data_IF_847319496284
#
_entry.id   IF_847319496284
#
_cell.length_a   1.000
_cell.length_b   1.000
_cell.length_c   1.000
_cell.angle_alpha   90.00
_cell.angle_beta   90.00
_cell.angle_gamma   90.00
#
_symmetry.space_group_name_H-M   'P 1'
#
loop_
_entity.id
_entity.type
_entity.pdbx_description
1 polymer ?
#
# COMPACT_ATOMS: atom_id res chain seq x y z
N UNK A 1 -4.26 2.77 -19.27
CA UNK A 1 -5.33 3.31 -18.69
C UNK A 1 -5.36 2.98 -17.25
N UNK A 2 -4.63 3.85 -15.65
CA UNK A 2 -4.77 3.65 -14.68
C UNK A 2 -6.60 3.17 -13.95
N UNK A 3 -6.66 1.85 -13.72
CA UNK A 3 -7.45 1.61 -12.97
C UNK A 3 -7.79 1.91 -11.21
N UNK A 4 -8.99 1.98 -10.89
CA UNK A 4 -9.18 2.47 -9.25
C UNK A 4 -10.42 2.31 -8.92
N UNK A 5 -10.15 1.65 -7.69
CA UNK A 5 -11.58 1.54 -6.97
C UNK A 5 -11.58 2.27 -6.03
N UNK A 6 -12.85 3.16 -5.84
CA UNK A 6 -12.96 4.28 -4.28
C UNK A 6 -13.53 3.36 -3.34
N UNK A 7 -13.36 3.78 -2.08
CA UNK A 7 -14.18 3.30 -0.51
C UNK A 7 -14.13 4.13 0.23
N UNK A 8 -15.24 4.67 0.16
CA UNK A 8 -15.71 5.80 1.40
C UNK A 8 -17.09 5.85 1.93
N UNK A 9 -17.51 5.70 2.68
CA UNK A 9 -19.15 6.18 3.07
C UNK A 9 -19.85 6.99 2.99
N UNK A 10 -18.93 8.29 2.42
CA UNK A 10 -19.37 9.80 1.98
C UNK A 10 -19.45 10.05 0.85
N UNK A 11 -20.81 10.00 0.60
CA UNK A 11 -21.56 10.60 -1.13
C UNK A 11 -20.40 11.57 -1.78
N UNK A 12 -20.16 12.43 -1.14
CA UNK A 12 -19.49 14.08 -1.58
C UNK A 12 -18.14 13.68 -1.69
N UNK A 13 -17.63 12.78 -0.97
CA UNK A 13 -16.26 12.50 -1.32
C UNK A 13 -16.13 11.48 -2.61
N UNK A 14 -17.07 10.65 -2.36
CA UNK A 14 -16.77 9.53 -3.60
C UNK A 14 -17.21 10.19 -5.05
N UNK A 15 -17.78 11.38 -4.75
CA UNK A 15 -18.35 11.78 -5.91
C UNK A 15 -17.01 13.02 -6.61
N UNK A 16 -16.53 13.64 -5.39
CA UNK A 16 -15.03 14.29 -5.41
C UNK A 16 -13.99 13.78 -6.06
N UNK A 17 -13.78 12.31 -5.66
CA UNK A 17 -12.34 11.86 -5.86
C UNK A 17 -12.80 11.42 -7.11
N UNK A 18 -14.01 10.76 -7.74
CA UNK A 18 -14.37 10.49 -8.95
C UNK A 18 -14.25 11.41 -10.18
N UNK A 19 -14.40 12.97 -9.59
CA UNK A 19 -14.16 14.43 -10.48
C UNK A 19 -12.64 14.50 -10.61
N UNK A 20 -11.69 14.14 -9.86
CA UNK A 20 -10.31 14.52 -9.30
C UNK A 20 -9.69 13.52 -10.45
N UNK A 21 -9.85 12.53 -10.29
CA UNK A 21 -9.97 11.25 -11.30
C UNK A 21 -10.11 11.58 -12.73
N UNK A 22 -11.30 11.77 -13.13
CA UNK A 22 -11.04 12.00 -14.45
C UNK A 22 -10.80 13.16 -15.06
N UNK A 23 -10.73 14.32 -14.19
CA UNK A 23 -9.61 15.38 -14.43
C UNK A 23 -8.49 15.47 -14.56
N UNK A 24 -7.59 14.23 -13.64
CA UNK A 24 -6.30 13.86 -13.84
C UNK A 24 -5.49 14.13 -15.11
N UNK A 25 -4.41 14.17 -15.24
CA UNK A 25 -3.42 14.11 -16.32
C UNK A 25 -2.20 12.93 -16.36
N UNK A 26 -2.43 11.76 -16.50
CA UNK A 26 -3.01 11.36 -17.06
C UNK A 26 -4.23 10.75 -16.50
N UNK A 27 -5.40 10.29 -17.48
CA UNK A 27 -6.72 10.29 -15.99
C UNK A 27 -6.59 8.91 -16.47
N UNK A 28 -7.17 8.86 -14.71
CA UNK A 28 -7.48 7.66 -13.73
C UNK A 28 -9.23 7.19 -14.05
N UNK A 29 -9.63 6.10 -14.24
CA UNK A 29 -10.92 5.48 -14.52
C UNK A 29 -11.33 4.45 -13.17
N UNK A 30 -11.91 4.98 -12.69
CA UNK A 30 -13.03 4.55 -11.25
C UNK A 30 -13.47 3.78 -11.56
N UNK A 31 -13.38 2.45 -11.82
CA UNK A 31 -14.64 1.28 -12.20
C UNK A 31 -14.81 1.06 -11.31
N UNK A 32 -15.21 1.32 -9.66
CA UNK A 32 -15.94 1.20 -9.08
C UNK A 32 -16.11 1.74 -8.01
N UNK A 33 -17.08 2.24 -7.36
CA UNK A 33 -17.02 3.12 -5.99
C UNK A 33 -18.20 2.95 -5.12
N UNK A 34 -18.45 2.58 -3.82
CA UNK A 34 -19.10 2.66 -2.78
C UNK A 34 -18.51 2.71 -1.13
N UNK A 35 -19.70 2.58 -0.26
CA UNK A 35 -19.54 2.90 0.64
C UNK A 35 -18.64 1.44 1.88
N UNK A 36 -18.45 0.92 1.27
CA UNK A 36 -18.10 -0.11 1.74
C UNK A 36 -17.12 -1.14 1.13
N UNK A 37 -16.38 -2.10 1.85
CA UNK A 37 -15.06 -2.93 0.69
C UNK A 37 -15.70 -3.80 -0.38
N UNK A 38 -17.11 -3.78 -0.26
CA UNK A 38 -17.72 -5.26 -1.51
C UNK A 38 -17.58 -4.37 -3.05
N UNK A 39 -17.22 -3.20 -3.11
CA UNK A 39 -17.26 -2.46 -4.02
C UNK A 39 -15.55 -3.30 -4.84
N UNK A 40 -14.69 -3.60 -4.08
CA UNK A 40 -13.40 -3.81 -4.10
C UNK A 40 -13.10 -5.91 -4.42
N UNK A 41 -14.22 -6.10 -3.93
CA UNK A 41 -14.20 -8.09 -4.11
C UNK A 41 -15.00 -8.37 -5.45
N UNK A 42 -16.20 -7.40 -6.10
CA UNK A 42 -17.38 -7.70 -6.95
C UNK A 42 -16.69 -7.18 -8.11
N UNK A 43 -17.04 -8.18 -9.42
CA UNK A 43 -15.96 -7.12 -10.71
C UNK A 43 -17.08 -5.83 -11.07
N UNK A 44 -16.01 -5.01 -11.74
CA UNK A 44 -15.29 -5.13 -12.18
C UNK A 44 -13.51 -4.26 -11.12
N UNK A 45 -14.38 -4.05 -9.80
CA UNK A 45 -13.23 -3.77 -8.89
C UNK A 45 -12.07 -5.22 -8.23
N UNK A 46 -12.63 -6.03 -8.39
CA UNK A 46 -12.12 -7.29 -8.39
C UNK A 46 -10.84 -7.19 -8.57
N UNK A 47 -10.65 -7.10 -10.08
CA UNK A 47 -9.67 -6.98 -11.24
C UNK A 47 -8.32 -6.13 -10.72
N UNK A 48 -8.95 -5.40 -10.29
CA UNK A 48 -8.13 -3.55 -10.26
C UNK A 48 -7.55 -4.26 -8.89
N UNK A 49 -6.26 -3.41 -9.16
CA UNK A 49 -5.19 -3.39 -8.41
C UNK A 49 -4.79 -1.92 -7.34
N UNK A 50 -5.46 -0.98 -8.03
CA UNK A 50 -5.10 -0.11 -6.72
C UNK A 50 -6.32 0.46 -6.36
N UNK A 51 -6.61 0.39 -4.81
CA UNK A 51 -7.55 1.28 -4.35
C UNK A 51 -7.48 2.67 -3.31
N UNK A 52 -8.21 2.89 -3.85
CA UNK A 52 -8.50 4.36 -2.38
C UNK A 52 -9.51 3.95 -1.21
N UNK A 53 -9.16 4.05 -0.23
CA UNK A 53 -9.47 3.40 0.77
C UNK A 53 -9.72 4.29 2.08
N UNK A 54 -11.22 4.77 2.68
CA UNK A 54 -11.47 5.38 3.62
C UNK A 54 -11.63 4.47 4.81
N UNK A 55 -10.08 4.73 5.81
CA UNK A 55 -9.76 3.61 7.10
C UNK A 55 -11.27 4.24 7.97
N UNK A 56 -12.17 4.91 8.00
CA UNK A 56 -13.13 5.21 8.99
C UNK A 56 -14.86 4.80 7.98
N UNK A 57 -15.27 3.57 7.99
CA UNK A 57 -16.50 3.43 7.09
C UNK A 57 -17.34 3.18 8.10
N UNK A 58 -18.46 4.20 8.30
CA UNK A 58 -19.28 3.57 9.05
C UNK A 58 -19.40 3.36 10.72
N UNK A 59 -18.17 3.71 11.15
CA UNK A 59 -17.99 3.18 12.53
C UNK A 59 -17.28 4.41 13.31
N UNK A 60 -16.95 4.27 14.59
CA UNK A 60 -15.82 4.75 15.80
C UNK A 60 -14.51 3.75 15.15
N UNK A 61 -14.69 2.85 15.45
CA UNK A 61 -13.60 1.90 15.10
C UNK A 61 -12.79 2.03 13.38
N UNK A 62 -11.94 2.55 13.36
CA UNK A 62 -10.96 2.34 12.14
C UNK A 62 -11.59 1.15 11.49
N UNK A 63 -11.09 0.44 9.96
CA UNK A 63 -11.48 -0.43 9.51
C UNK A 63 -10.09 -1.38 9.14
N UNK A 64 -9.24 -0.94 10.46
CA UNK A 64 -8.33 -2.37 10.16
C UNK A 64 -7.97 -3.68 9.12
N UNK A 65 -9.19 -4.08 10.11
CA UNK A 65 -9.55 -5.38 9.55
C UNK A 65 -9.73 -5.61 7.93
N UNK A 66 -10.66 -4.46 7.24
CA UNK A 66 -10.79 -4.71 5.94
C UNK A 66 -9.20 -4.03 5.04
N UNK A 67 -8.65 -3.35 5.67
CA UNK A 67 -7.42 -2.89 5.28
C UNK A 67 -6.25 -4.22 5.27
N UNK A 68 -6.29 -4.42 6.17
CA UNK A 68 -5.27 -6.00 5.95
C UNK A 68 -6.01 -7.06 5.13
N UNK A 69 -7.24 -7.22 5.05
CA UNK A 69 -7.66 -8.05 3.79
C UNK A 69 -7.24 -7.70 2.30
N UNK A 70 -7.70 -6.41 2.10
CA UNK A 70 -7.39 -5.72 0.82
C UNK A 70 -6.12 -6.15 0.44
N UNK A 71 -5.02 -5.92 1.33
CA UNK A 71 -3.35 -5.87 1.30
C UNK A 71 -3.04 -7.44 1.24
N UNK A 72 -3.91 -8.32 1.78
CA UNK A 72 -3.63 -9.44 1.54
C UNK A 72 -3.78 -10.13 0.41
N UNK A 73 -4.72 -9.47 -0.26
CA UNK A 73 -5.09 -10.07 -1.48
C UNK A 73 -4.54 -9.14 -2.69
N UNK A 74 -3.31 -8.47 -2.18
CA UNK A 74 -2.12 -7.83 -2.57
C UNK A 74 -2.55 -6.84 -3.62
N UNK A 75 -3.97 -5.86 -3.38
CA UNK A 75 -3.96 -4.51 -3.63
C UNK A 75 -2.86 -3.56 -3.06
N UNK A 76 -2.65 -2.43 -3.47
CA UNK A 76 -2.02 -1.53 -3.48
C UNK A 76 -3.18 -0.80 -2.45
N UNK A 77 -3.40 -0.77 -1.54
CA UNK A 77 -4.14 0.37 -0.53
C UNK A 77 -3.31 1.49 -0.37
N UNK A 78 -4.00 2.92 -0.76
CA UNK A 78 -3.76 4.16 -1.18
C UNK A 78 -4.92 4.56 0.38
N UNK A 79 -4.51 4.46 1.68
CA UNK A 79 -5.42 5.06 2.71
C UNK A 79 -5.59 6.88 2.14
N UNK A 80 -7.14 7.23 2.80
CA UNK A 80 -7.72 8.41 2.27
C UNK A 80 -8.32 8.42 3.18
N UNK A 81 -8.11 9.66 4.40
CA UNK A 81 -8.89 9.49 5.94
C UNK A 81 -8.71 10.92 6.48
N UNK A 82 -9.65 11.37 7.31
CA UNK A 82 -10.28 12.59 8.07
C UNK A 82 -8.65 12.23 9.36
N UNK A 83 -8.65 10.92 9.66
CA UNK A 83 -7.17 11.00 10.81
C UNK A 83 -6.10 11.57 10.52
N UNK A 84 -5.92 12.59 11.44
CA UNK A 84 -4.05 13.37 11.26
C UNK A 84 -3.45 13.07 12.09
N UNK A 85 -3.63 11.95 13.03
CA UNK A 85 -2.91 11.10 14.28
C UNK A 85 -2.03 10.26 13.15
N UNK A 86 -0.63 10.77 13.90
CA UNK A 86 0.72 9.77 13.13
C UNK A 86 0.63 8.55 13.94
N UNK A 87 -0.15 7.74 14.66
CA UNK A 87 -0.05 6.74 15.16
C UNK A 87 -1.16 5.41 13.89
N UNK A 88 -1.97 6.64 13.73
CA UNK A 88 -3.21 5.66 13.01
C UNK A 88 -2.42 5.60 11.69
N UNK A 89 -1.47 6.78 11.25
CA UNK A 89 -1.03 6.51 9.75
C UNK A 89 0.34 5.83 10.17
N UNK A 90 0.80 5.35 10.96
CA UNK A 90 2.24 4.32 10.53
C UNK A 90 1.57 3.06 10.85
N UNK A 91 0.22 2.86 11.93
CA UNK A 91 -0.26 1.50 12.06
C UNK A 91 -1.05 0.97 10.68
N UNK A 92 -1.08 1.91 9.76
CA UNK A 92 -1.38 1.85 8.52
C UNK A 92 -0.61 1.41 7.48
N UNK A 93 0.61 2.00 7.50
CA UNK A 93 1.66 1.31 6.96
C UNK A 93 2.13 -0.14 7.79
N UNK A 94 2.39 -0.28 9.03
CA UNK A 94 2.85 -1.56 9.47
C UNK A 94 1.41 -2.81 8.89
N UNK A 95 0.47 -2.37 8.82
CA UNK A 95 -0.38 -3.21 7.95
C UNK A 95 -0.49 -3.68 6.40
N UNK A 96 0.28 -2.95 6.18
CA UNK A 96 0.93 -2.83 4.71
C UNK A 96 0.34 -1.99 3.36
N UNK A 97 -0.15 -0.65 4.16
CA UNK A 97 -0.68 -0.12 3.29
C UNK A 97 0.24 0.61 1.97
N UNK A 98 -0.31 1.13 1.18
CA UNK A 98 0.77 1.81 -0.01
C UNK A 98 1.32 2.72 0.35
N UNK A 99 0.71 3.79 0.91
CA UNK A 99 0.82 5.26 1.67
C UNK A 99 -0.97 5.55 2.13
N UNK A 100 -0.06 6.43 3.29
CA UNK A 100 -1.43 7.16 4.07
C UNK A 100 -1.40 8.94 3.68
N UNK A 101 -2.88 9.15 3.48
CA UNK A 101 -3.02 10.69 3.29
C UNK A 101 -4.18 11.31 4.31
N UNK A 102 -3.98 12.30 4.81
CA UNK A 102 -5.60 12.66 5.27
C UNK A 102 -5.82 13.84 4.48
N UNK A 103 -7.38 13.99 4.66
CA UNK A 103 -8.27 14.17 3.74
C UNK A 103 -8.41 15.66 3.12
N UNK A 104 -7.41 16.36 4.25
CA UNK A 104 -7.08 17.45 4.61
C UNK A 104 -6.09 17.95 3.14
N UNK A 105 -5.50 16.93 2.51
CA UNK A 105 -3.90 17.19 2.07
C UNK A 105 -4.51 17.27 0.17
N UNK A 106 -6.06 16.80 -0.10
CA UNK A 106 -6.40 17.21 -1.01
C UNK A 106 -5.97 16.13 -2.46
N UNK A 107 -6.30 17.09 -3.40
CA UNK A 107 -6.53 16.36 -4.68
C UNK A 107 -5.17 16.13 -5.14
N UNK A 108 -4.09 17.00 -5.12
CA UNK A 108 -3.19 17.15 -5.75
C UNK A 108 -2.36 15.95 -5.47
N UNK A 109 -2.08 15.55 -3.86
CA UNK A 109 -1.35 14.49 -3.43
C UNK A 109 -2.39 13.24 -3.77
N UNK A 110 -3.79 12.96 -3.72
CA UNK A 110 -4.60 11.70 -3.63
C UNK A 110 -4.31 11.31 -5.15
N UNK A 111 -4.24 12.20 -6.13
CA UNK A 111 -3.91 12.08 -7.37
C UNK A 111 -2.54 11.61 -7.80
N UNK A 112 -1.00 12.46 -7.33
CA UNK A 112 0.19 11.62 -7.31
C UNK A 112 0.08 10.43 -7.07
N UNK A 113 -0.32 10.15 -5.14
CA UNK A 113 -0.55 9.22 -4.87
C UNK A 113 -0.99 7.79 -5.41
N UNK A 114 -1.94 7.83 -6.09
CA UNK A 114 -2.68 6.83 -7.45
C UNK A 114 -1.97 6.74 -8.75
N UNK A 115 -1.28 7.55 -9.13
CA UNK A 115 -0.07 7.24 -10.08
C UNK A 115 0.77 6.50 -9.73
N UNK A 116 1.44 6.69 -8.42
CA UNK A 116 2.69 5.87 -7.94
C UNK A 116 2.12 4.67 -7.04
N UNK A 117 1.24 4.79 -6.83
CA UNK A 117 0.44 3.08 -6.64
C UNK A 117 0.05 2.28 -7.74
N UNK A 118 0.02 2.84 -8.57
CA UNK A 118 -0.15 2.29 -10.27
C UNK A 118 1.34 1.91 -10.67
N UNK A 119 1.84 2.88 -10.94
CA UNK A 119 3.52 2.24 -11.33
C UNK A 119 4.30 1.43 -10.18
N UNK A 120 3.94 1.59 -9.07
CA UNK A 120 4.60 0.75 -8.17
C UNK A 120 5.54 1.86 -7.40
N UNK A 121 5.70 2.75 -7.58
CA UNK A 121 7.07 3.72 -7.24
C UNK A 121 6.08 4.51 -6.00
N UNK A 122 7.55 4.77 -4.73
CA UNK A 122 7.30 5.19 -3.40
C UNK A 122 6.62 6.81 -3.52
N UNK A 123 5.54 6.63 -2.96
CA UNK A 123 4.98 8.14 -2.78
C UNK A 123 4.78 8.27 -1.04
N UNK A 124 5.43 8.75 -0.18
CA UNK A 124 5.09 9.75 1.42
C UNK A 124 4.42 11.00 0.86
N UNK A 125 2.85 11.15 1.95
CA UNK A 125 2.20 12.07 1.52
C UNK A 125 2.77 12.52 2.81
N UNK A 126 2.57 14.77 3.05
CA UNK A 126 2.89 15.29 3.73
C UNK A 126 2.56 14.84 4.86
N UNK A 127 1.57 14.29 5.54
CA UNK A 127 1.03 14.23 6.99
C UNK A 127 1.77 12.50 7.14
N UNK A 128 2.39 11.93 6.16
CA UNK A 128 3.27 10.71 6.27
C UNK A 128 4.45 10.98 6.75
N UNK A 129 5.23 11.91 6.02
CA UNK A 129 5.96 12.45 6.13
C UNK A 129 6.37 12.80 7.92
N UNK A 130 5.39 14.03 8.20
CA UNK A 130 5.40 14.77 9.65
C UNK A 130 5.10 13.45 10.63
N UNK A 131 4.60 12.17 10.16
CA UNK A 131 4.05 10.96 11.54
C UNK A 131 5.90 10.12 11.25
N UNK A 132 6.55 10.10 10.02
CA UNK A 132 7.30 9.42 10.38
C UNK A 132 8.96 9.89 11.34
N UNK A 133 8.74 11.72 10.72
CA UNK A 133 9.41 12.26 11.50
C UNK A 133 9.34 12.65 12.73
N UNK A 134 8.26 12.42 13.59
CA UNK A 134 7.70 12.67 15.32
C UNK A 134 8.02 11.38 15.04
N UNK A 135 8.39 9.57 14.97
CA UNK A 135 8.84 8.75 15.65
C UNK A 135 9.96 8.91 15.51
N UNK A 136 10.96 9.61 15.01
CA UNK A 136 12.32 9.65 14.78
C UNK A 136 13.18 8.56 14.72
N UNK A 137 13.86 7.92 14.17
CA UNK A 137 14.85 7.22 14.29
C UNK A 137 14.50 6.06 13.92
N UNK A 138 13.99 5.16 13.03
CA UNK A 138 14.12 3.53 12.27
C UNK A 138 14.81 4.00 11.05
N UNK A 139 15.88 4.12 10.88
CA UNK A 139 16.66 3.85 9.74
C UNK A 139 16.15 2.49 8.63
N UNK A 140 15.36 1.69 9.40
CA UNK A 140 14.70 0.60 9.06
C UNK A 140 13.03 0.39 8.49
N UNK A 141 12.75 -0.13 7.35
CA UNK A 141 11.38 0.22 7.24
C UNK A 141 10.75 -0.63 7.99
N UNK A 142 9.19 -0.70 8.82
CA UNK A 142 8.45 -1.23 9.48
C UNK A 142 7.78 -2.73 8.16
N UNK A 143 7.82 -3.48 7.98
CA UNK A 143 7.78 -4.33 7.51
C UNK A 143 6.22 -5.05 7.77
N UNK A 144 5.21 -5.53 7.58
CA UNK A 144 3.87 -6.38 8.14
C UNK A 144 4.30 -8.11 7.87
N UNK A 145 3.95 -8.96 8.60
CA UNK A 145 4.28 -10.44 8.83
C UNK A 145 4.34 -10.64 7.87
N UNK A 146 3.42 -10.47 6.76
CA UNK A 146 3.44 -11.07 5.57
C UNK A 146 4.51 -10.69 4.31
N UNK A 147 4.77 -9.37 4.50
CA UNK A 147 5.79 -8.78 3.57
C UNK A 147 6.95 -9.31 4.15
N UNK A 148 7.28 -9.69 5.06
CA UNK A 148 8.52 -10.31 6.43
C UNK A 148 8.61 -11.68 5.17
N UNK A 149 7.43 -12.44 5.96
CA UNK A 149 7.28 -13.83 5.19
C UNK A 149 7.51 -13.63 3.76
N UNK A 150 7.06 -13.01 2.44
CA UNK A 150 7.41 -13.21 1.28
C UNK A 150 8.37 -12.45 0.72
N UNK A 151 8.95 -11.52 1.54
CA UNK A 151 10.91 -11.22 1.34
C UNK A 151 11.61 -12.73 1.56
N UNK A 152 12.10 -13.39 2.99
CA UNK A 152 12.34 -13.70 3.04
C UNK A 152 12.31 -15.24 2.31
N UNK A 153 10.73 -15.71 1.82
CA UNK A 153 10.56 -16.56 1.19
C UNK A 153 11.51 -16.46 -0.44
N UNK A 154 11.23 -15.65 -0.62
CA UNK A 154 12.02 -14.56 -2.25
C UNK A 154 13.29 -15.27 -2.28
N UNK A 155 14.10 -14.98 -1.00
CA UNK A 155 15.61 -15.08 -0.57
C UNK A 155 15.82 -16.28 -1.32
N UNK A 156 14.61 -17.10 -0.99
CA UNK A 156 15.44 -18.71 -1.15
C UNK A 156 14.99 -19.32 -2.19
N UNK A 157 14.35 -18.64 -2.80
CA UNK A 157 13.74 -19.09 -4.16
C UNK A 157 14.03 -18.65 -5.35
N UNK A 158 14.27 -19.16 -6.24
CA UNK A 158 14.45 -18.78 -7.98
C UNK A 158 13.42 -17.78 -8.52
N UNK A 159 12.44 -17.96 -8.50
CA UNK A 159 10.99 -17.34 -8.95
C UNK A 159 10.22 -16.73 -8.14
N UNK A 160 9.63 -15.88 -8.35
CA UNK A 160 8.42 -15.74 -7.71
C UNK A 160 7.08 -16.94 -7.27
N UNK A 161 7.24 -17.93 -8.84
CA UNK A 161 5.86 -18.58 -8.96
C UNK A 161 6.47 -19.23 -7.84
N UNK A 162 7.74 -19.91 -7.51
CA UNK A 162 8.21 -21.06 -6.42
C UNK A 162 7.59 -20.15 -4.98
N UNK A 163 7.72 -19.46 -4.50
CA UNK A 163 7.04 -18.67 -3.83
C UNK A 163 6.08 -18.49 -3.56
N UNK A 164 5.09 -18.11 -4.52
CA UNK A 164 3.73 -18.38 -4.67
C UNK A 164 3.26 -19.82 -4.23
N UNK A 165 3.95 -20.38 -5.07
CA UNK A 165 3.30 -22.17 -4.42
C UNK A 165 3.27 -22.24 -3.33
N UNK A 166 4.76 -22.01 -2.39
CA UNK A 166 4.81 -22.38 -1.18
C UNK A 166 4.02 -21.80 0.01
N UNK A 167 3.83 -20.22 -0.45
CA UNK A 167 3.12 -19.80 0.52
C UNK A 167 1.70 -19.62 -0.29
N UNK A 168 0.90 -20.46 -0.36
CA UNK A 168 0.02 -20.34 -1.04
C UNK A 168 -0.77 -19.16 -1.70
N UNK A 169 0.00 -18.65 -2.06
CA UNK A 169 -0.85 -17.10 -3.26
C UNK A 169 -0.50 -16.60 -4.54
N UNK A 170 -1.00 -16.34 -5.03
CA UNK A 170 -0.23 -15.90 -6.33
C UNK A 170 0.89 -14.99 -7.22
N UNK A 171 1.37 -15.89 -7.67
CA UNK A 171 2.84 -14.95 -8.57
C UNK A 171 2.33 -13.14 -8.32
N UNK A 172 1.16 -12.57 -8.61
CA UNK A 172 1.47 -11.32 -8.58
C UNK A 172 0.64 -10.68 -7.48
N UNK A 173 0.24 -11.35 -6.69
CA UNK A 173 0.52 -11.38 -4.68
C UNK A 173 1.82 -11.49 -4.46
N UNK A 174 2.20 -12.08 -4.80
CA UNK A 174 4.26 -11.96 -4.25
C UNK A 174 4.88 -10.75 -5.09
N UNK A 175 4.45 -10.90 -6.24
CA UNK A 175 5.16 -9.20 -6.95
C UNK A 175 4.97 -7.88 -6.16
N UNK A 176 3.44 -8.05 -5.98
CA UNK A 176 2.67 -6.65 -5.33
C UNK A 176 3.83 -6.73 -3.48
N UNK A 177 3.89 -7.75 -2.79
CA UNK A 177 4.61 -7.69 -1.70
C UNK A 177 6.03 -7.43 -1.70
N UNK A 178 6.25 -7.71 -2.63
CA UNK A 178 7.66 -7.66 -2.94
C UNK A 178 8.19 -5.70 -3.47
N UNK A 179 7.01 -5.30 -4.26
CA UNK A 179 6.94 -3.98 -4.66
C UNK A 179 7.17 -2.92 -3.51
N UNK A 180 6.11 -3.50 -2.35
CA UNK A 180 5.85 -2.91 -1.42
C UNK A 180 7.02 -2.41 -0.36
N UNK A 181 7.73 -3.89 -0.24
CA UNK A 181 8.87 -3.91 0.20
C UNK A 181 9.82 -3.11 -0.22
N UNK A 182 9.99 -3.12 -1.06
CA UNK A 182 10.89 -1.56 -1.87
C UNK A 182 10.32 -0.47 -1.79
N UNK A 183 9.21 0.10 -2.19
CA UNK A 183 8.51 0.97 -1.90
C UNK A 183 9.19 1.52 -0.08
N UNK A 184 9.18 0.90 1.28
CA UNK A 184 8.81 0.98 2.19
C UNK A 184 10.65 1.01 2.53
N UNK A 185 11.63 0.55 1.78
CA UNK A 185 12.79 0.99 1.84
C UNK A 185 13.21 1.99 1.61
N UNK A 186 12.57 2.36 0.26
CA UNK A 186 12.87 3.78 -0.47
C UNK A 186 12.66 4.57 0.20
N UNK A 187 11.32 5.23 1.12
CA UNK A 187 10.83 5.71 2.25
C UNK A 187 11.72 6.16 2.95
N UNK A 188 12.34 5.04 3.21
CA UNK A 188 13.10 5.09 4.79
C UNK A 188 14.81 5.82 4.14
N UNK A 189 14.96 6.10 2.54
CA UNK A 189 16.07 6.65 2.24
C UNK A 189 16.84 5.49 1.80
N UNK A 190 17.02 4.57 1.69
CA UNK A 190 17.58 3.01 1.66
C UNK A 190 16.97 2.39 0.60
N UNK A 191 16.85 2.68 -0.68
CA UNK A 191 16.16 2.07 -2.53
C UNK A 191 16.90 1.02 -2.48
N UNK A 192 15.87 -0.18 -2.55
CA UNK A 192 17.03 -1.53 -3.20
C UNK A 192 15.82 -1.85 -3.78
N UNK A 193 16.31 -1.92 -5.11
CA UNK A 193 15.69 -1.74 -6.59
C UNK A 193 15.77 -3.67 -7.10
N UNK A 194 16.40 -4.34 -6.37
CA UNK A 194 17.11 -5.73 -7.17
C UNK A 194 17.16 -6.32 -5.51
N UNK A 195 17.00 -8.02 -6.47
CA UNK A 195 16.70 -8.60 -5.28
C UNK A 195 18.09 -8.53 -4.33
N UNK A 196 19.38 -8.41 -4.99
CA UNK A 196 20.70 -8.34 -3.92
C UNK A 196 20.50 -7.21 -3.30
N UNK A 197 20.04 -5.91 -3.78
CA UNK A 197 20.00 -5.08 -3.16
C UNK A 197 19.07 -4.98 -2.01
N UNK A 198 17.67 -5.79 -1.82
CA UNK A 198 17.12 -6.50 -0.74
C UNK A 198 17.68 -7.30 0.30
N UNK A 199 18.18 -8.56 -0.59
CA UNK A 199 18.96 -9.18 0.55
C UNK A 199 19.98 -8.60 1.12
N UNK A 200 21.02 -7.34 0.61
CA UNK A 200 21.41 -6.72 1.52
C UNK A 200 21.03 -6.14 2.65
N UNK A 201 20.36 -4.96 2.64
CA UNK A 201 19.18 -4.55 3.46
C UNK A 201 18.65 -5.46 4.82
N UNK A 202 18.24 -6.21 3.85
CA UNK A 202 17.48 -7.66 5.18
C UNK A 202 18.90 -7.94 6.34
N UNK A 203 19.62 -8.11 5.73
CA UNK A 203 21.09 -8.20 6.43
C UNK A 203 21.53 -7.21 7.34
N UNK A 204 20.90 -6.45 6.82
CA UNK A 204 21.84 -5.11 7.83
C UNK A 204 20.77 -4.47 8.75
N UNK A 205 19.41 -5.43 8.82
CA UNK A 205 18.44 -4.82 9.39
C UNK A 205 18.13 -6.10 10.21
N UNK A 206 18.94 -7.22 10.22
CA UNK A 206 19.14 -8.32 11.11
C UNK A 206 17.19 -9.34 10.92
N UNK A 207 16.83 -9.00 9.27
CA UNK A 207 16.15 -10.38 9.15
C UNK A 207 16.08 -11.23 9.13
N UNK A 208 17.68 -11.58 8.39
CA UNK A 208 17.97 -12.48 8.18
C UNK A 208 19.63 -12.56 8.11
N UNK A 209 20.69 -13.90 7.99
CA UNK A 209 21.72 -13.91 8.51
C UNK A 209 22.26 -14.46 6.79
N UNK A 210 23.50 -14.00 6.77
CA UNK A 210 23.88 -14.27 5.22
C UNK A 210 24.63 -16.19 5.33
N UNK A 211 24.43 -17.19 6.54
CA UNK A 211 24.28 -18.02 6.90
C UNK A 211 22.75 -19.03 6.31
N UNK A 212 21.74 -18.09 6.15
CA UNK A 212 20.47 -18.79 5.86
C UNK A 212 20.29 -18.55 4.66
N UNK A 213 20.91 -17.89 3.80
CA UNK A 213 20.30 -17.75 2.02
C UNK A 213 20.66 -19.01 1.06
#
# INVERSE_FOLDING_TARGET
MIRVVIIDDHPAILAGVQAWCAAADPPIDVVAAGPDVGAAWVEPGRSVQVVVFDLQLGGAVPAYADLSRLVDAGKQVVVYSLRDDPRTALTCLDIGAFTYLTKAEGQQHLIAAVHAAAGCRPYVSPSLAGAMGINGRSDRPALAPRETDVLLEWFRCESKDMVAQRLGLSARTVASYIDRVRIKYANTGRPAPTKAALVARAVQDGLIRLDEL
#
